data_IF_014497960602
#
_entry.id   IF_014497960602
#
_cell.length_a   1.000
_cell.length_b   1.000
_cell.length_c   1.000
_cell.angle_alpha   90.00
_cell.angle_beta   90.00
_cell.angle_gamma   90.00
#
_symmetry.space_group_name_H-M   'P 1'
#
loop_
_entity.id
_entity.type
_entity.pdbx_description
1 polymer ?
#
# COMPACT_ATOMS: atom_id res chain seq x y z
N UNK A 1 -58.87 -1.98 -19.83
CA UNK A 1 -57.61 -1.84 -19.02
C UNK A 1 -56.91 -3.76 -18.77
N UNK A 2 -55.91 -4.18 -19.55
CA UNK A 2 -55.32 -5.01 -19.58
C UNK A 2 -54.60 -5.36 -18.38
N UNK A 3 -54.64 -6.63 -17.62
CA UNK A 3 -53.55 -7.19 -16.55
C UNK A 3 -52.25 -7.90 -17.38
N UNK A 4 -51.15 -7.13 -17.32
CA UNK A 4 -49.36 -7.60 -17.73
C UNK A 4 -49.05 -7.92 -16.88
N UNK A 5 -49.48 -9.56 -15.83
CA UNK A 5 -48.44 -9.80 -14.99
C UNK A 5 -47.87 -11.59 -15.81
N UNK A 6 -46.90 -12.01 -16.08
CA UNK A 6 -46.45 -13.22 -16.72
C UNK A 6 -44.82 -13.34 -16.81
N UNK A 7 -44.68 -13.94 -15.95
CA UNK A 7 -43.20 -14.28 -15.87
C UNK A 7 -42.03 -14.22 -15.27
N UNK A 8 -41.26 -14.48 -14.11
CA UNK A 8 -40.61 -15.97 -13.76
C UNK A 8 -39.28 -15.88 -14.38
N UNK A 9 -38.60 -15.52 -12.99
CA UNK A 9 -37.74 -16.58 -12.68
C UNK A 9 -36.58 -17.56 -13.33
N UNK A 10 -34.95 -17.31 -12.92
CA UNK A 10 -34.59 -17.84 -13.83
C UNK A 10 -33.49 -16.74 -13.82
N UNK A 11 -32.14 -16.37 -13.58
CA UNK A 11 -31.06 -16.81 -13.37
C UNK A 11 -30.41 -16.50 -12.29
N UNK A 12 -30.37 -17.05 -11.24
CA UNK A 12 -29.51 -17.08 -10.25
C UNK A 12 -28.28 -17.94 -10.35
N UNK A 13 -27.22 -17.94 -10.15
CA UNK A 13 -26.54 -19.18 -10.37
C UNK A 13 -25.70 -18.91 -12.17
N UNK A 14 -24.26 -18.41 -12.16
CA UNK A 14 -23.83 -19.25 -13.36
C UNK A 14 -22.67 -17.56 -13.68
N UNK A 15 -21.56 -17.26 -12.85
CA UNK A 15 -20.38 -17.53 -13.68
C UNK A 15 -19.00 -17.33 -12.82
N UNK A 16 -19.16 -18.26 -11.26
CA UNK A 16 -17.43 -18.69 -10.69
C UNK A 16 -17.24 -19.50 -11.42
N UNK A 17 -16.90 -19.04 -12.59
CA UNK A 17 -15.51 -20.05 -13.46
C UNK A 17 -13.98 -19.44 -13.70
N UNK A 18 -13.46 -18.57 -12.80
CA UNK A 18 -12.07 -18.10 -12.95
C UNK A 18 -10.91 -19.20 -12.94
N UNK A 19 -10.78 -20.46 -13.63
CA UNK A 19 -9.68 -21.12 -14.13
C UNK A 19 -8.20 -20.89 -12.84
N UNK A 20 -8.65 -22.12 -12.18
CA UNK A 20 -7.51 -22.55 -11.10
C UNK A 20 -6.63 -23.57 -12.05
N UNK A 21 -5.99 -23.51 -12.65
CA UNK A 21 -4.94 -24.63 -13.50
C UNK A 21 -4.09 -25.09 -12.08
N UNK A 22 -3.79 -26.58 -12.63
CA UNK A 22 -3.17 -27.02 -11.15
C UNK A 22 -1.73 -27.53 -12.72
N UNK A 23 -0.29 -26.50 -12.14
CA UNK A 23 0.52 -26.93 -12.61
C UNK A 23 1.10 -28.45 -12.07
N UNK A 24 1.12 -29.51 -12.28
CA UNK A 24 1.54 -30.45 -11.75
C UNK A 24 3.06 -31.05 -12.53
N UNK A 25 4.13 -30.45 -11.80
CA UNK A 25 5.23 -30.73 -12.25
C UNK A 25 5.67 -32.06 -11.41
N UNK A 26 6.02 -33.38 -12.36
CA UNK A 26 6.61 -34.13 -11.68
C UNK A 26 8.10 -34.18 -12.24
N UNK A 27 8.95 -34.31 -10.91
CA UNK A 27 10.52 -34.57 -11.49
C UNK A 27 11.15 -35.41 -10.60
N UNK A 28 11.46 -36.95 -10.84
CA UNK A 28 11.88 -37.70 -9.65
C UNK A 28 13.52 -37.54 -10.20
N UNK A 29 14.28 -37.72 -9.43
CA UNK A 29 16.16 -37.80 -9.74
C UNK A 29 16.74 -37.95 -8.48
N UNK A 30 17.23 -39.46 -8.07
CA UNK A 30 17.56 -39.85 -7.33
C UNK A 30 19.02 -39.25 -6.80
N UNK A 31 19.62 -39.37 -6.18
CA UNK A 31 20.88 -39.60 -5.52
C UNK A 31 21.70 -38.79 -5.01
N UNK A 32 22.19 -38.79 -3.40
CA UNK A 32 23.15 -38.24 -2.69
C UNK A 32 24.54 -37.41 -3.48
N UNK A 33 25.23 -36.76 -2.69
CA UNK A 33 26.60 -36.84 -2.29
C UNK A 33 27.05 -35.79 -1.08
N UNK A 34 27.31 -36.53 -0.36
CA UNK A 34 28.07 -35.46 0.98
C UNK A 34 29.47 -34.71 0.88
N UNK A 35 29.60 -33.79 1.79
CA UNK A 35 31.18 -33.45 1.92
C UNK A 35 31.83 -32.41 1.32
N UNK A 36 31.86 -31.19 1.84
CA UNK A 36 32.55 -30.31 2.12
C UNK A 36 32.01 -28.82 2.55
N UNK A 37 32.08 -28.64 3.58
CA UNK A 37 31.76 -27.95 4.53
C UNK A 37 32.78 -27.23 5.15
N UNK A 38 33.76 -26.73 4.79
CA UNK A 38 34.64 -25.77 5.31
C UNK A 38 33.65 -25.09 6.41
N UNK A 39 34.02 -24.65 7.79
CA UNK A 39 33.46 -23.73 8.84
C UNK A 39 33.88 -22.39 8.61
N UNK A 40 33.00 -21.24 7.79
CA UNK A 40 33.14 -20.10 7.28
C UNK A 40 32.54 -19.33 8.39
N UNK A 41 32.76 -19.56 9.61
CA UNK A 41 32.62 -18.50 10.36
C UNK A 41 32.07 -17.08 9.88
N UNK A 42 30.82 -17.07 10.06
CA UNK A 42 29.84 -15.75 9.49
C UNK A 42 30.39 -14.99 10.80
N UNK A 43 31.09 -13.95 10.67
CA UNK A 43 31.46 -12.72 11.36
C UNK A 43 30.02 -12.10 11.40
N UNK A 44 29.17 -12.18 12.13
CA UNK A 44 28.04 -10.98 12.57
C UNK A 44 28.93 -9.55 12.73
N UNK A 45 29.18 -9.12 11.46
CA UNK A 45 29.66 -7.48 12.23
C UNK A 45 28.95 -7.07 12.97
N UNK A 46 29.12 -6.60 13.73
CA UNK A 46 28.18 -5.56 14.77
C UNK A 46 28.22 -4.59 14.20
N UNK A 47 27.50 -4.14 13.54
CA UNK A 47 26.90 -2.42 13.31
C UNK A 47 26.72 -2.23 14.95
N UNK A 48 27.42 -0.89 14.66
CA UNK A 48 27.65 0.10 15.84
C UNK A 48 26.09 1.23 15.44
N UNK A 49 25.16 0.34 16.84
CA UNK A 49 23.39 1.33 16.65
C UNK A 49 24.05 2.75 16.84
N UNK A 50 24.17 4.30 16.34
CA UNK A 50 23.95 5.46 16.28
C UNK A 50 22.60 5.74 17.65
N UNK A 51 22.96 6.81 18.56
CA UNK A 51 21.85 6.77 19.38
C UNK A 51 20.82 7.12 18.49
N UNK A 52 19.59 6.75 18.34
CA UNK A 52 18.23 7.74 17.69
C UNK A 52 17.36 8.87 18.26
N UNK A 53 18.11 9.81 18.01
CA UNK A 53 17.33 11.06 18.21
C UNK A 53 15.83 11.12 18.38
N UNK A 54 15.21 11.26 18.97
CA UNK A 54 13.68 11.30 19.30
C UNK A 54 13.67 13.05 19.14
N UNK A 55 12.67 13.56 18.50
CA UNK A 55 12.75 15.00 18.19
C UNK A 55 10.95 15.11 17.91
N UNK A 56 10.14 15.69 18.66
CA UNK A 56 9.11 16.28 18.59
C UNK A 56 8.89 17.39 17.05
N UNK A 57 8.50 17.06 15.88
CA UNK A 57 7.59 18.08 14.80
C UNK A 57 6.71 18.86 15.07
N UNK A 58 6.60 19.93 15.67
CA UNK A 58 5.87 21.05 16.07
C UNK A 58 5.79 22.00 14.81
N UNK A 59 5.41 21.56 14.02
CA UNK A 59 4.63 22.36 12.79
C UNK A 59 3.23 21.99 12.24
N UNK A 60 2.33 22.63 12.70
CA UNK A 60 0.49 22.70 12.55
C UNK A 60 0.48 23.42 11.00
N UNK A 61 0.35 22.93 9.72
CA UNK A 61 -0.90 23.93 9.07
C UNK A 61 -2.18 23.03 9.31
N UNK A 62 -3.52 23.84 9.35
CA UNK A 62 -4.31 23.47 8.83
C UNK A 62 -4.75 22.99 7.42
N UNK A 63 -5.20 21.54 7.17
CA UNK A 63 -5.30 21.75 5.48
C UNK A 63 -7.11 21.43 5.54
N UNK A 64 -7.94 21.90 5.06
CA UNK A 64 -9.24 21.78 4.58
C UNK A 64 -9.94 20.77 3.64
N UNK A 65 -10.29 19.64 3.62
CA UNK A 65 -10.18 18.90 2.14
C UNK A 65 -11.80 18.63 1.92
N UNK A 66 -12.63 18.66 0.95
CA UNK A 66 -13.72 18.26 1.38
C UNK A 66 -14.06 16.53 0.60
N UNK A 67 -14.75 16.08 1.54
CA UNK A 67 -15.17 14.54 1.37
C UNK A 67 -15.47 13.91 0.07
N UNK A 68 -15.34 12.77 -0.65
CA UNK A 68 -15.44 12.69 -1.55
C UNK A 68 -14.75 13.16 -2.80
N UNK A 69 -13.88 14.08 -2.53
CA UNK A 69 -13.25 15.44 -3.43
C UNK A 69 -11.72 14.76 -3.78
N UNK A 70 -10.69 15.27 -4.35
CA UNK A 70 -9.45 14.95 -4.78
C UNK A 70 -8.92 16.48 -4.77
N UNK A 71 -7.68 17.28 -4.03
CA UNK A 71 -6.75 17.97 -4.46
C UNK A 71 -5.34 18.05 -4.26
N UNK A 72 -5.02 18.29 -5.39
CA UNK A 72 -3.40 18.16 -6.12
C UNK A 72 -2.88 19.32 -5.02
N UNK A 73 -1.62 19.22 -4.27
CA UNK A 73 -0.85 20.32 -3.82
C UNK A 73 0.75 19.96 -4.56
N UNK A 74 1.38 20.99 -5.24
CA UNK A 74 2.78 21.31 -5.15
C UNK A 74 3.86 21.94 -4.28
N UNK A 75 4.84 20.85 -4.36
CA UNK A 75 6.13 21.59 -3.47
C UNK A 75 6.99 22.66 -4.26
N UNK A 76 7.64 23.27 -3.38
CA UNK A 76 8.57 24.01 -3.91
C UNK A 76 10.38 23.06 -4.10
N UNK A 77 9.89 21.88 -2.93
CA UNK A 77 11.43 21.14 -2.66
C UNK A 77 10.76 19.80 -3.45
N UNK A 78 11.95 19.03 -3.58
CA UNK A 78 11.19 17.27 -3.71
C UNK A 78 10.78 16.76 -2.35
N UNK A 79 9.74 15.80 -2.77
CA UNK A 79 8.94 15.02 -1.74
C UNK A 79 9.59 13.95 -1.76
N UNK A 80 10.49 13.25 -0.49
CA UNK A 80 11.35 12.10 0.08
C UNK A 80 10.10 11.31 0.26
N UNK A 81 9.17 11.98 1.51
CA UNK A 81 8.05 10.97 2.10
C UNK A 81 6.59 11.73 2.50
N UNK A 82 6.06 10.98 2.60
CA UNK A 82 4.53 11.22 3.03
C UNK A 82 4.51 10.11 3.87
N UNK A 83 3.35 10.52 4.83
CA UNK A 83 2.83 9.59 6.22
C UNK A 83 1.40 10.05 6.45
N UNK A 84 0.09 9.88 6.49
CA UNK A 84 -0.73 9.82 7.07
C UNK A 84 -1.31 8.90 8.28
N UNK A 85 -1.68 9.69 8.88
CA UNK A 85 -2.49 9.30 10.30
C UNK A 85 -3.28 7.94 10.21
N UNK A 86 -4.47 8.56 9.43
CA UNK A 86 -5.06 7.22 9.13
C UNK A 86 -5.54 7.41 7.57
N UNK A 87 -5.50 6.25 7.07
CA UNK A 87 -6.06 6.02 5.53
C UNK A 87 -7.15 5.58 5.28
N UNK A 88 -8.22 5.90 5.98
CA UNK A 88 -9.60 5.62 6.00
C UNK A 88 -10.36 6.69 5.65
N UNK A 89 -9.69 8.22 6.24
CA UNK A 89 -10.34 9.13 6.63
C UNK A 89 -10.18 9.76 5.35
N UNK A 90 -8.30 10.20 4.94
CA UNK A 90 -7.74 10.68 3.61
C UNK A 90 -6.75 9.84 3.36
N UNK A 91 -6.23 9.69 1.79
CA UNK A 91 -5.64 9.06 1.15
C UNK A 91 -4.62 10.26 0.54
N UNK A 92 -3.21 9.62 0.45
CA UNK A 92 -2.44 10.55 0.05
C UNK A 92 -1.73 10.14 -1.07
N UNK A 93 -1.74 10.23 -2.43
CA UNK A 93 -0.77 9.33 -3.45
C UNK A 93 0.66 10.82 -3.86
N UNK A 94 1.68 10.21 -3.91
CA UNK A 94 2.36 11.03 -4.70
C UNK A 94 2.42 10.95 -6.33
N UNK A 95 2.52 11.69 -7.19
CA UNK A 95 2.51 12.00 -8.50
C UNK A 95 3.41 12.13 -8.94
N UNK A 96 4.19 12.99 -8.63
CA UNK A 96 5.50 13.34 -9.30
C UNK A 96 6.53 13.87 -7.91
N UNK A 97 7.46 13.92 -8.14
CA UNK A 97 8.94 14.44 -7.56
C UNK A 97 8.55 15.87 -6.47
N UNK A 98 7.50 16.52 -6.94
CA UNK A 98 7.48 17.92 -6.44
C UNK A 98 5.66 18.22 -6.23
N UNK A 99 4.56 16.64 -6.67
CA UNK A 99 3.31 17.16 -6.24
C UNK A 99 2.79 16.04 -5.73
N UNK A 100 1.94 16.12 -4.83
CA UNK A 100 0.95 14.76 -4.18
C UNK A 100 -0.46 15.06 -4.65
N UNK A 101 -1.23 14.22 -4.53
CA UNK A 101 -2.54 14.30 -4.16
C UNK A 101 -3.29 14.15 -2.81
N UNK A 102 -3.89 14.46 -2.43
CA UNK A 102 -4.95 13.93 -1.12
C UNK A 102 -6.37 13.76 -1.34
N UNK A 103 -6.83 12.54 -1.45
CA UNK A 103 -8.48 12.32 -1.43
C UNK A 103 -8.90 11.99 -0.28
N UNK A 104 -10.09 13.01 0.03
CA UNK A 104 -10.52 13.15 1.24
C UNK A 104 -11.63 11.76 0.80
N UNK A 105 -11.51 10.79 1.86
CA UNK A 105 -12.27 9.74 1.46
C UNK A 105 -13.91 10.07 2.34
N UNK A 106 -13.48 10.23 3.58
CA UNK A 106 -14.31 10.15 4.75
C UNK A 106 -14.75 11.54 5.24
N UNK A 107 -15.47 12.34 6.13
CA UNK A 107 -15.54 13.53 7.13
C UNK A 107 -14.74 12.67 8.10
N UNK A 108 -13.44 14.36 8.72
CA UNK A 108 -12.93 13.71 9.77
C UNK A 108 -11.47 14.41 9.90
N UNK A 109 -10.59 14.03 10.94
CA UNK A 109 -9.68 15.04 10.99
C UNK A 109 -8.85 14.31 10.76
N UNK A 110 -7.45 14.18 10.47
CA UNK A 110 -6.16 13.45 10.38
C UNK A 110 -4.90 14.11 10.71
N UNK A 111 -3.89 13.72 10.51
CA UNK A 111 -2.16 14.80 10.29
C UNK A 111 -1.86 14.45 9.29
N UNK A 112 -0.90 14.65 8.37
CA UNK A 112 -0.48 14.38 7.16
C UNK A 112 1.06 15.20 7.78
N UNK A 113 1.97 14.53 7.43
CA UNK A 113 2.97 14.39 7.61
C UNK A 113 3.81 14.69 6.33
N UNK A 114 4.43 15.67 5.86
CA UNK A 114 5.40 15.48 4.40
C UNK A 114 7.01 15.79 4.79
N UNK A 115 7.96 14.89 4.16
CA UNK A 115 9.83 15.13 3.99
C UNK A 115 9.73 15.71 3.30
N UNK A 116 10.42 16.40 3.23
CA UNK A 116 11.19 17.27 2.10
C UNK A 116 12.67 17.10 2.00
N UNK A 117 13.31 17.07 0.49
CA UNK A 117 14.49 18.22 0.87
C UNK A 117 14.91 19.16 1.40
N UNK A 118 16.41 19.44 2.01
CA UNK A 118 16.74 20.25 3.29
C UNK A 118 16.50 22.27 2.56
#
# INVERSE_FOLDING_TARGET
MSKRALLALCCFAQTLCFFTSPFSVKAEGAAANNTDAKPVAREISKSAEAPVEIREVQKSMQLDITAARSRCFRTKKKLLRVSVSDPTVADVAVVSEHEFIVNGKAPGAISLLIWCEK
#
